data_IF_367258336791
#
_entry.id   IF_367258336791
#
_cell.length_a   1.000
_cell.length_b   1.000
_cell.length_c   1.000
_cell.angle_alpha   90.00
_cell.angle_beta   90.00
_cell.angle_gamma   90.00
#
_symmetry.space_group_name_H-M   'P 1'
#
loop_
_entity.id
_entity.type
_entity.pdbx_description
1 polymer ?
#
# COMPACT_ATOMS: atom_id res chain seq x y z
N UNK A 1 20.54 -0.93 -10.93
CA UNK A 1 20.49 -2.06 -9.86
C UNK A 1 20.51 -3.69 -10.11
N UNK A 2 20.93 -3.82 -9.72
CA UNK A 2 21.62 -5.54 -10.49
C UNK A 2 20.34 -6.49 -9.86
N UNK A 3 19.46 -6.85 -10.81
CA UNK A 3 18.33 -7.83 -10.77
C UNK A 3 18.67 -9.09 -9.55
N UNK A 4 18.05 -9.28 -8.96
CA UNK A 4 18.02 -10.25 -7.65
C UNK A 4 18.93 -10.34 -6.81
N UNK A 5 19.15 -9.03 -6.12
CA UNK A 5 19.72 -8.85 -4.89
C UNK A 5 19.29 -9.50 -3.74
N UNK A 6 18.18 -9.74 -3.96
CA UNK A 6 17.11 -10.15 -2.61
C UNK A 6 17.44 -12.02 -2.29
N UNK A 7 18.18 -12.52 -3.04
CA UNK A 7 18.96 -14.16 -3.38
C UNK A 7 20.11 -13.47 -2.88
N UNK A 8 20.66 -12.76 -2.92
CA UNK A 8 22.44 -13.09 -2.22
C UNK A 8 22.56 -13.28 -1.14
N UNK A 9 23.62 -14.35 -1.13
CA UNK A 9 23.72 -15.13 0.72
C UNK A 9 23.31 -13.87 1.50
N UNK A 10 24.44 -12.54 1.18
CA UNK A 10 24.11 -11.64 2.35
C UNK A 10 22.77 -11.14 2.86
N UNK A 11 21.75 -11.64 1.69
CA UNK A 11 20.41 -10.65 1.97
C UNK A 11 19.89 -11.93 2.53
N UNK A 12 19.55 -13.25 1.80
CA UNK A 12 19.26 -14.81 3.17
C UNK A 12 19.56 -13.98 4.29
N UNK A 13 20.39 -13.86 5.04
CA UNK A 13 20.67 -14.31 6.26
C UNK A 13 20.00 -12.67 6.87
N UNK A 14 19.33 -12.04 6.31
CA UNK A 14 18.87 -10.94 6.90
C UNK A 14 16.92 -11.13 6.83
N UNK A 15 16.87 -11.63 5.39
CA UNK A 15 15.30 -11.72 5.40
C UNK A 15 14.70 -13.38 4.91
N UNK A 16 14.01 -13.42 6.16
CA UNK A 16 13.43 -15.45 5.94
C UNK A 16 13.07 -15.38 4.70
N UNK A 17 12.32 -14.59 3.77
CA UNK A 17 10.91 -14.75 2.66
C UNK A 17 12.18 -14.47 1.58
N UNK A 18 13.55 -13.78 1.28
CA UNK A 18 14.51 -13.18 0.36
C UNK A 18 13.16 -12.15 -0.46
N UNK A 19 12.19 -11.64 0.38
CA UNK A 19 11.50 -10.58 -0.44
C UNK A 19 11.84 -9.18 0.50
N UNK A 20 11.85 -8.35 -0.04
CA UNK A 20 11.52 -6.93 0.36
C UNK A 20 10.01 -6.41 0.83
N UNK A 21 9.87 -5.64 1.68
CA UNK A 21 10.89 -5.43 2.84
C UNK A 21 10.86 -6.51 4.17
N UNK A 22 12.24 -5.89 4.60
CA UNK A 22 12.83 -6.66 6.03
C UNK A 22 13.19 -5.55 6.61
N UNK A 23 12.87 -5.67 7.82
CA UNK A 23 12.85 -4.92 8.97
C UNK A 23 14.29 -5.33 10.07
N UNK A 24 14.82 -4.21 10.16
CA UNK A 24 15.65 -4.87 11.49
C UNK A 24 15.68 -4.01 12.79
N UNK A 25 15.21 -4.17 13.51
CA UNK A 25 15.35 -3.55 15.23
C UNK A 25 16.37 -4.12 16.28
N UNK A 26 17.21 -3.40 16.49
CA UNK A 26 18.44 -4.22 17.05
C UNK A 26 18.61 -5.53 16.81
N UNK A 27 18.46 -6.68 17.14
CA UNK A 27 18.79 -8.10 16.69
C UNK A 27 17.77 -8.60 16.18
N UNK A 28 16.46 -8.08 15.89
CA UNK A 28 14.94 -9.16 15.65
C UNK A 28 14.88 -8.50 14.52
N UNK A 29 14.64 -9.70 13.29
CA UNK A 29 14.75 -9.22 12.04
C UNK A 29 13.30 -9.76 11.70
N UNK A 30 12.38 -8.98 10.90
CA UNK A 30 11.14 -9.72 10.43
C UNK A 30 10.71 -8.87 9.19
N UNK A 31 9.98 -9.96 8.15
CA UNK A 31 9.80 -9.30 6.63
C UNK A 31 8.35 -9.67 6.88
N UNK A 32 7.81 -9.84 5.37
CA UNK A 32 6.11 -9.22 5.36
C UNK A 32 5.51 -7.62 6.29
N UNK A 33 5.44 -6.68 5.14
CA UNK A 33 5.18 -5.33 5.06
C UNK A 33 4.06 -5.00 6.62
N UNK A 34 2.83 -6.14 5.97
CA UNK A 34 1.90 -6.27 7.44
C UNK A 34 1.57 -6.54 8.78
N UNK A 35 2.89 -7.53 8.91
CA UNK A 35 3.27 -7.76 10.12
C UNK A 35 4.32 -6.97 10.34
N UNK A 36 5.47 -6.57 9.78
CA UNK A 36 6.19 -5.05 10.33
C UNK A 36 5.48 -4.24 10.98
N UNK A 37 3.88 -3.89 10.27
CA UNK A 37 2.91 -2.55 10.68
C UNK A 37 2.49 -3.05 11.92
N UNK A 38 2.15 -4.57 12.40
CA UNK A 38 1.60 -4.74 13.32
C UNK A 38 2.54 -4.56 14.43
N UNK A 39 3.63 -5.04 14.02
CA UNK A 39 5.26 -5.16 15.17
C UNK A 39 5.40 -3.82 15.49
N UNK A 40 5.22 -2.99 14.95
CA UNK A 40 5.84 -1.30 15.06
C UNK A 40 4.68 -0.66 16.19
N UNK A 41 2.29 -0.66 15.97
CA UNK A 41 1.85 -0.37 16.29
C UNK A 41 2.28 -1.22 18.14
N UNK A 42 2.76 -2.48 18.27
CA UNK A 42 2.72 -3.21 19.27
C UNK A 42 4.18 -2.58 20.17
N UNK A 43 5.11 -2.83 19.35
CA UNK A 43 6.27 -2.02 20.08
C UNK A 43 6.59 -0.35 20.52
N UNK A 44 5.99 0.19 19.48
CA UNK A 44 5.76 2.07 19.72
C UNK A 44 4.42 2.10 20.05
N UNK A 45 4.09 1.79 21.08
CA UNK A 45 2.80 2.63 21.00
C UNK A 45 2.27 3.71 21.25
N UNK A 46 0.63 4.00 20.80
CA UNK A 46 0.46 5.69 21.26
C UNK A 46 0.47 5.77 23.07
N UNK A 47 0.39 6.58 23.93
CA UNK A 47 0.51 8.37 22.76
C UNK A 47 2.04 8.33 22.71
N UNK A 48 3.44 7.70 22.84
CA UNK A 48 4.16 7.86 22.72
C UNK A 48 4.71 7.81 21.16
N UNK A 49 3.73 7.08 20.27
CA UNK A 49 3.62 6.80 19.49
C UNK A 49 2.47 7.36 18.33
N UNK A 50 2.78 7.88 17.38
CA UNK A 50 0.72 7.82 16.37
C UNK A 50 0.92 6.40 15.99
N UNK A 51 -0.56 6.27 16.14
CA UNK A 51 -1.39 5.18 15.59
C UNK A 51 -0.90 4.54 14.47
N UNK A 52 -0.89 3.41 13.85
CA UNK A 52 -0.86 2.77 12.70
C UNK A 52 -2.54 2.38 12.36
N UNK A 53 -3.02 1.93 13.58
CA UNK A 53 -4.43 1.38 13.38
C UNK A 53 -5.56 1.62 14.47
N UNK A 54 -6.58 1.62 13.82
CA UNK A 54 -7.73 2.31 14.45
C UNK A 54 -7.82 1.54 15.96
N UNK A 55 -8.37 2.17 17.28
CA UNK A 55 -8.59 2.01 18.24
C UNK A 55 -9.42 0.92 18.29
N UNK A 56 -10.65 1.34 17.28
CA UNK A 56 -11.74 0.21 17.77
C UNK A 56 -11.45 -0.63 16.89
N UNK A 57 -12.23 -1.90 17.76
CA UNK A 57 -11.52 -3.33 17.66
C UNK A 57 -11.91 -3.81 16.27
N UNK A 58 -13.26 -3.71 15.52
CA UNK A 58 -13.90 -3.80 14.44
C UNK A 58 -13.63 -3.15 13.04
N UNK A 59 -13.19 -2.02 13.11
CA UNK A 59 -12.18 -1.05 12.52
C UNK A 59 -10.75 -1.82 12.46
N UNK A 60 -10.38 -1.88 13.43
CA UNK A 60 -8.57 -2.69 13.21
C UNK A 60 -8.99 -3.84 12.34
N UNK A 61 -9.87 -4.76 12.92
CA UNK A 61 -9.85 -6.22 11.94
C UNK A 61 -10.55 -5.51 10.62
N UNK A 62 -11.19 -4.20 10.32
CA UNK A 62 -11.23 -4.23 8.66
C UNK A 62 -10.21 -3.50 8.01
N UNK A 63 -9.40 -2.82 8.97
CA UNK A 63 -8.06 -2.58 8.55
C UNK A 63 -7.33 -3.63 7.79
N UNK A 64 -7.07 -4.67 8.76
CA UNK A 64 -6.88 -5.95 8.79
C UNK A 64 -7.26 -6.55 7.40
N UNK A 65 -8.76 -6.84 7.36
CA UNK A 65 -8.88 -7.15 6.46
C UNK A 65 -8.54 -6.99 5.06
N UNK A 66 -8.58 -5.21 5.09
CA UNK A 66 -8.21 -4.58 3.73
C UNK A 66 -6.19 -5.14 3.32
N UNK A 67 -5.53 -5.24 4.49
CA UNK A 67 -4.25 -5.01 4.25
C UNK A 67 -4.27 -6.29 3.53
N UNK A 68 -5.04 -7.29 4.03
CA UNK A 68 -4.73 -8.54 3.99
C UNK A 68 -5.03 -8.99 2.14
N UNK A 69 -6.41 -8.27 1.88
CA UNK A 69 -7.20 -8.52 0.74
C UNK A 69 -6.39 -7.90 -0.91
N UNK A 70 -5.81 -6.75 -0.55
CA UNK A 70 -5.01 -5.82 -1.19
C UNK A 70 -3.47 -6.82 -1.54
N UNK A 71 -3.19 -7.54 -0.50
CA UNK A 71 -1.91 -8.23 -0.98
C UNK A 71 -2.37 -10.12 -1.56
N UNK A 72 -3.34 -9.96 -1.38
CA UNK A 72 -3.85 -11.49 -2.43
C UNK A 72 -4.41 -11.77 -3.56
N UNK A 73 -5.59 -10.40 -3.64
CA UNK A 73 -6.36 -10.79 -4.78
C UNK A 73 -6.04 -9.70 -5.88
N UNK A 74 -5.51 -8.88 -6.25
CA UNK A 74 -5.61 -7.60 -7.30
C UNK A 74 -3.59 -8.11 -8.18
N UNK A 75 -3.67 -9.46 -8.13
CA UNK A 75 -2.42 -9.94 -9.28
C UNK A 75 -2.22 -8.92 -10.21
N UNK A 76 -3.48 -8.98 -10.56
CA UNK A 76 -3.65 -9.09 -12.53
C UNK A 76 -3.49 -7.24 -12.42
N UNK A 77 -3.67 -6.33 -11.46
CA UNK A 77 -3.43 -4.89 -11.55
C UNK A 77 -1.98 -4.86 -11.38
N UNK A 78 -1.35 -5.31 -10.15
CA UNK A 78 -0.20 -5.07 -10.03
C UNK A 78 0.60 -5.78 -11.11
N UNK A 79 0.45 -6.77 -12.01
CA UNK A 79 0.99 -7.05 -13.24
C UNK A 79 0.85 -5.86 -14.21
N UNK A 80 -0.02 -5.62 -14.61
CA UNK A 80 -0.42 -4.74 -15.68
C UNK A 80 -0.34 -3.53 -15.43
N UNK A 81 -0.48 -3.10 -14.20
CA UNK A 81 0.20 -1.36 -13.13
C UNK A 81 1.12 -1.85 -12.14
N UNK A 82 2.21 -2.30 -12.17
CA UNK A 82 3.15 -2.24 -11.54
C UNK A 82 3.53 -0.89 -10.99
N UNK A 83 4.55 -0.98 -9.65
CA UNK A 83 4.51 0.17 -9.08
C UNK A 83 5.58 1.65 -9.28
N UNK A 84 6.07 0.60 -10.61
CA UNK A 84 6.89 1.59 -11.34
C UNK A 84 6.27 2.88 -12.35
N UNK A 85 4.62 2.62 -12.44
CA UNK A 85 3.90 3.90 -12.59
C UNK A 85 3.60 4.98 -11.79
N UNK A 86 4.21 4.54 -10.35
CA UNK A 86 3.91 5.48 -9.31
C UNK A 86 5.20 6.51 -9.26
N UNK A 87 6.03 6.25 -9.97
CA UNK A 87 7.41 7.21 -9.94
C UNK A 87 7.78 7.44 -11.06
N UNK A 88 7.41 6.45 -12.15
CA UNK A 88 7.91 6.70 -13.97
C UNK A 88 7.43 7.37 -14.80
N UNK A 89 6.21 7.67 -14.81
CA UNK A 89 5.14 7.66 -15.50
C UNK A 89 4.99 6.83 -16.91
N UNK A 90 5.70 6.13 -16.85
CA UNK A 90 5.48 5.15 -18.00
C UNK A 90 4.01 4.73 -18.03
N UNK A 91 3.77 4.00 -19.77
CA UNK A 91 2.86 4.20 -20.09
C UNK A 91 2.75 2.90 -20.16
N UNK A 92 1.78 2.21 -20.06
CA UNK A 92 1.02 0.33 -19.89
C UNK A 92 0.25 0.29 -21.03
N UNK A 93 -0.07 -1.27 -21.27
CA UNK A 93 -0.96 -1.09 -22.63
C UNK A 93 -2.10 -0.75 -21.69
N UNK A 94 -3.53 -1.41 -22.91
CA UNK A 94 -5.12 -0.75 -21.86
C UNK A 94 -5.05 -2.39 -21.32
N UNK A 95 -5.64 -1.96 -20.41
CA UNK A 95 -5.83 -3.33 -19.09
C UNK A 95 -6.98 -4.59 -20.00
N UNK A 96 -6.50 -5.84 -19.71
CA UNK A 96 -6.68 -6.80 -20.30
C UNK A 96 -8.33 -6.88 -19.39
N UNK A 97 -9.31 -8.43 -19.66
CA UNK A 97 -10.30 -8.55 -19.26
C UNK A 97 -9.92 -8.77 -17.58
N UNK A 98 -9.14 -9.66 -17.47
CA UNK A 98 -8.97 -9.87 -16.11
C UNK A 98 -8.46 -8.93 -15.56
N UNK A 99 -8.21 -7.74 -15.41
CA UNK A 99 -7.49 -6.50 -14.98
C UNK A 99 -8.81 -5.49 -14.62
N UNK A 100 -9.38 -5.31 -15.63
CA UNK A 100 -10.92 -5.16 -16.00
C UNK A 100 -11.51 -5.17 -14.61
N UNK A 101 -11.97 -6.59 -14.63
CA UNK A 101 -12.69 -7.08 -13.42
C UNK A 101 -12.06 -7.08 -12.02
N UNK A 102 -10.94 -7.20 -12.03
CA UNK A 102 -10.23 -6.69 -10.59
C UNK A 102 -10.48 -5.32 -9.97
N UNK A 103 -10.40 -4.25 -10.95
CA UNK A 103 -10.90 -3.00 -11.03
C UNK A 103 -12.29 -2.69 -10.15
N UNK A 104 -12.84 -3.46 -11.12
CA UNK A 104 -14.66 -3.27 -11.06
C UNK A 104 -14.47 -4.15 -9.66
N UNK A 105 -13.91 -4.80 -8.92
CA UNK A 105 -14.24 -5.45 -8.11
C UNK A 105 -13.31 -4.27 -6.81
N UNK A 106 -12.27 -3.77 -7.06
CA UNK A 106 -12.25 -2.79 -6.43
C UNK A 106 -12.45 -1.68 -5.95
N UNK A 107 -12.96 -0.86 -6.93
CA UNK A 107 -14.20 0.10 -7.45
C UNK A 107 -15.75 -0.16 -6.31
N UNK A 108 -16.13 -1.07 -6.28
CA UNK A 108 -17.40 -1.89 -6.09
C UNK A 108 -17.15 -1.77 -4.17
N UNK A 109 -16.27 -2.36 -3.96
CA UNK A 109 -15.65 -2.49 -2.34
C UNK A 109 -15.52 -1.15 -2.21
N UNK A 110 -15.02 -0.25 -2.52
CA UNK A 110 -14.07 1.06 -2.24
C UNK A 110 -15.62 1.62 -1.94
N UNK A 111 -16.14 1.74 -2.69
CA UNK A 111 -17.42 2.61 -2.99
C UNK A 111 -18.16 2.08 -1.65
N UNK A 112 -18.21 1.29 -1.09
CA UNK A 112 -18.94 0.81 0.07
C UNK A 112 -18.04 0.97 1.52
N UNK A 113 -16.69 1.21 1.44
CA UNK A 113 -16.39 1.18 2.70
C UNK A 113 -15.64 2.86 3.04
N UNK A 114 -15.55 3.43 1.69
CA UNK A 114 -15.57 5.03 1.85
C UNK A 114 -17.36 5.56 1.47
N UNK A 115 -17.76 6.22 2.86
CA UNK A 115 -19.20 7.06 2.42
C UNK A 115 -18.81 8.09 2.09
N UNK A 116 -19.97 9.07 1.28
CA UNK A 116 -19.59 10.35 0.86
C UNK A 116 -19.20 11.17 2.16
N UNK A 117 -18.59 12.17 1.69
CA UNK A 117 -17.79 13.32 2.77
C UNK A 117 -16.52 12.78 3.72
N UNK A 118 -16.32 11.43 3.65
CA UNK A 118 -15.19 10.47 4.18
C UNK A 118 -13.70 10.78 3.77
N UNK A 119 -12.38 11.15 4.45
CA UNK A 119 -11.03 11.68 3.52
C UNK A 119 -10.63 10.26 4.29
N UNK A 120 -10.91 9.55 4.88
CA UNK A 120 -10.05 8.26 5.56
C UNK A 120 -11.12 7.25 5.82
N UNK A 121 -10.78 6.07 5.51
CA UNK A 121 -11.56 4.66 5.67
C UNK A 121 -12.31 4.71 7.46
N UNK A 122 -11.64 4.94 7.98
CA UNK A 122 -11.85 4.82 9.52
C UNK A 122 -12.40 6.02 10.38
N UNK A 123 -12.46 7.36 9.98
CA UNK A 123 -12.72 8.80 10.54
C UNK A 123 -11.01 9.06 10.71
N UNK A 124 -10.54 8.85 11.28
CA UNK A 124 -8.91 9.08 11.52
C UNK A 124 -7.76 7.99 10.74
N UNK A 125 -7.02 8.91 9.85
CA UNK A 125 -6.07 7.81 8.86
C UNK A 125 -5.48 6.88 9.47
N UNK A 126 -5.52 5.44 8.71
CA UNK A 126 -4.93 4.21 9.62
C UNK A 126 -3.79 4.06 8.09
N UNK A 127 -2.86 2.93 8.35
CA UNK A 127 -1.88 2.98 7.59
C UNK A 127 -2.55 1.64 5.99
N UNK A 128 -4.09 1.28 6.47
CA UNK A 128 -4.95 0.73 5.48
C UNK A 128 -5.26 1.93 4.60
N UNK A 129 -5.16 3.28 4.76
CA UNK A 129 -5.69 4.09 4.02
C UNK A 129 -4.64 4.21 2.50
N UNK A 130 -3.13 4.36 3.55
CA UNK A 130 -1.92 4.30 2.61
C UNK A 130 -1.71 3.07 1.51
N UNK A 131 -2.51 2.26 2.57
CA UNK A 131 -2.02 0.97 1.45
C UNK A 131 -3.33 0.90 0.06
N UNK A 132 -4.40 1.13 0.28
CA UNK A 132 -4.87 1.68 -0.42
C UNK A 132 -5.12 2.05 -1.45
N UNK A 133 -4.57 3.52 -1.31
CA UNK A 133 -4.01 4.89 -1.86
C UNK A 133 -3.18 4.52 -3.12
N UNK A 134 -2.01 3.50 -2.74
CA UNK A 134 -1.20 2.74 -3.24
C UNK A 134 -1.64 1.93 -4.23
N UNK A 135 -2.53 0.90 -3.92
CA UNK A 135 -3.45 0.55 -4.71
C UNK A 135 -4.20 1.14 -5.82
N UNK A 136 -4.96 2.36 -5.58
CA UNK A 136 -5.73 3.13 -6.41
C UNK A 136 -4.82 4.02 -7.50
N UNK A 137 -3.48 4.92 -6.41
CA UNK A 137 -2.96 5.27 -7.43
C UNK A 137 -1.96 4.81 -8.72
N UNK A 138 -1.92 3.05 -8.86
CA UNK A 138 -1.45 2.60 -9.69
C UNK A 138 -2.39 2.76 -10.84
N UNK A 139 -3.67 3.40 -11.23
CA UNK A 139 -4.34 3.22 -12.14
C UNK A 139 -4.63 4.96 -12.09
N UNK A 140 -4.84 5.64 -10.64
CA UNK A 140 -4.81 7.21 -11.45
C UNK A 140 -3.85 7.86 -12.04
N UNK A 141 -2.56 7.55 -11.42
CA UNK A 141 -0.94 7.92 -11.70
C UNK A 141 -0.86 7.76 -13.24
N UNK A 142 -1.49 5.81 -13.48
CA UNK A 142 -1.03 6.04 -14.86
C UNK A 142 -2.36 6.70 -16.07
N UNK A 143 -3.46 7.47 -15.52
CA UNK A 143 -4.50 7.90 -16.54
C UNK A 143 -5.45 6.85 -16.43
N UNK A 144 -5.67 5.74 -15.87
CA UNK A 144 -6.72 5.05 -16.01
C UNK A 144 -8.56 5.24 -15.81
N UNK A 145 -9.03 5.49 -15.90
CA UNK A 145 -10.67 5.73 -16.02
C UNK A 145 -10.91 5.46 -14.24
N UNK A 146 -11.55 6.03 -13.72
CA UNK A 146 -11.91 5.51 -12.11
C UNK A 146 -12.68 6.47 -11.60
N UNK A 147 -14.19 6.54 -10.70
CA UNK A 147 -15.26 7.23 -10.52
C UNK A 147 -14.08 8.60 -10.06
N UNK A 148 -14.21 10.05 -9.66
CA UNK A 148 -13.92 10.95 -9.26
C UNK A 148 -13.49 10.68 -7.92
N UNK A 149 -14.55 10.47 -7.31
CA UNK A 149 -14.21 10.41 -5.99
C UNK A 149 -12.89 9.58 -5.01
N UNK A 150 -13.27 8.26 -5.89
CA UNK A 150 -11.42 7.51 -5.91
C UNK A 150 -10.64 7.85 -6.01
N UNK A 151 -10.48 9.07 -6.99
CA UNK A 151 -9.47 10.03 -7.50
C UNK A 151 -9.19 10.78 -5.85
N UNK A 152 -9.92 11.71 -5.82
CA UNK A 152 -9.79 12.70 -4.80
C UNK A 152 -9.42 12.03 -3.57
N UNK A 153 -10.43 10.62 -3.25
CA UNK A 153 -9.19 10.08 -2.41
C UNK A 153 -7.96 9.27 -2.37
N UNK A 154 -7.59 9.22 -3.26
CA UNK A 154 -5.94 8.67 -3.74
C UNK A 154 -5.25 9.77 -3.58
N UNK A 155 -5.82 10.70 -3.97
CA UNK A 155 -4.66 12.09 -4.32
C UNK A 155 -4.80 12.85 -2.57
N UNK A 156 -5.88 12.84 -2.19
CA UNK A 156 -5.47 13.70 -0.36
C UNK A 156 -5.02 12.59 0.18
N UNK A 157 -4.77 11.23 0.16
CA UNK A 157 -3.75 10.01 0.99
C UNK A 157 -2.70 10.20 0.15
N UNK A 158 -2.24 10.89 -0.76
CA UNK A 158 -0.84 11.21 -1.43
C UNK A 158 0.00 12.16 -0.76
N UNK A 159 -1.11 13.29 -0.56
CA UNK A 159 -0.46 14.44 0.34
C UNK A 159 -0.36 14.18 1.31
N UNK A 160 -0.09 12.84 2.46
CA UNK A 160 0.49 12.57 3.29
C UNK A 160 2.22 13.09 3.45
N UNK A 161 2.62 13.41 4.24
CA UNK A 161 4.03 13.61 4.72
C UNK A 161 5.05 12.87 4.39
N UNK A 162 4.31 11.33 5.16
CA UNK A 162 5.07 10.42 5.42
C UNK A 162 4.99 9.72 3.75
N UNK A 163 4.43 9.95 2.86
CA UNK A 163 3.90 9.14 2.10
C UNK A 163 4.78 10.44 1.03
N UNK A 164 4.49 11.67 0.92
CA UNK A 164 5.48 12.49 -0.15
C UNK A 164 7.25 11.82 0.43
N UNK A 165 7.34 11.83 1.49
CA UNK A 165 9.23 11.71 1.84
C UNK A 165 9.45 10.31 1.07
N UNK A 166 8.67 9.30 0.87
CA UNK A 166 8.89 8.43 0.97
C UNK A 166 8.82 8.25 -0.85
N UNK A 167 8.16 8.80 -1.44
CA UNK A 167 8.43 9.51 -3.22
C UNK A 167 9.87 10.43 -2.86
N UNK A 168 9.85 11.13 -2.24
CA UNK A 168 11.40 11.85 -2.12
C UNK A 168 12.38 11.11 -2.84
N UNK A 169 12.40 9.83 -1.74
CA UNK A 169 13.57 9.19 -1.32
C UNK A 169 13.61 8.27 -2.48
N UNK A 170 12.78 7.74 -2.93
CA UNK A 170 12.54 6.65 -4.38
C UNK A 170 13.00 7.12 -5.32
N UNK A 171 12.78 8.69 -5.97
CA UNK A 171 13.11 9.44 -6.47
C UNK A 171 15.51 9.58 -6.69
N UNK A 172 15.93 9.83 -5.82
CA UNK A 172 16.93 10.03 -5.30
C UNK A 172 18.18 8.80 -6.06
N UNK A 173 17.59 8.08 -6.29
CA UNK A 173 18.08 6.94 -7.22
C UNK A 173 18.05 6.59 -7.93
N UNK A 174 17.00 7.32 -9.20
CA UNK A 174 16.95 7.25 -10.51
C UNK A 174 17.98 8.33 -11.02
#
# INVERSE_FOLDING_TARGET
MSQNQQYAAAYRELSLTCRVPTLQIDAFLLSESSAITEYLEERFPAPEFERLYPRDREKRARAREIQAWLRSDFLWIRQERPTEVLFAGERFAPLTASAQQAVDKLVMAVDRLLPDGQQNLFGEWSIADTDLAVMLNRLVLHGDPLPARLRDYAEFQWQRASVQLWLAESGKNR
#
